data_IF_128422414522
#
_entry.id   IF_128422414522
#
_cell.length_a   1.000
_cell.length_b   1.000
_cell.length_c   1.000
_cell.angle_alpha   90.00
_cell.angle_beta   90.00
_cell.angle_gamma   90.00
#
_symmetry.space_group_name_H-M   'P 1'
#
loop_
_entity.id
_entity.type
_entity.pdbx_description
1 polymer ?
#
# COMPACT_ATOMS: atom_id res chain seq x y z
N UNK A 1 63.19 -5.81 -86.55
CA UNK A 1 63.07 -6.43 -84.93
C UNK A 1 63.37 -5.41 -83.98
N UNK A 2 62.30 -5.27 -83.53
CA UNK A 2 62.23 -3.97 -82.22
C UNK A 2 61.71 -4.93 -81.26
N UNK A 3 62.55 -4.58 -80.23
CA UNK A 3 61.83 -5.68 -78.67
C UNK A 3 61.14 -4.30 -78.13
N UNK A 4 60.09 -4.46 -77.68
CA UNK A 4 59.50 -3.42 -76.82
C UNK A 4 59.09 -4.04 -75.68
N UNK A 5 60.13 -3.80 -74.48
CA UNK A 5 60.42 -3.77 -73.21
C UNK A 5 58.88 -3.26 -72.53
N UNK A 6 57.64 -3.79 -71.94
CA UNK A 6 56.63 -3.73 -71.31
C UNK A 6 56.95 -3.56 -69.90
N UNK A 7 56.92 -2.59 -68.93
CA UNK A 7 57.34 -1.99 -67.65
C UNK A 7 55.75 -2.47 -67.05
N UNK A 8 55.67 -3.07 -65.82
CA UNK A 8 55.09 -3.86 -65.10
C UNK A 8 54.56 -3.11 -63.87
N UNK A 9 53.70 -1.86 -63.88
CA UNK A 9 53.59 -1.45 -62.77
C UNK A 9 52.30 -1.84 -61.76
N UNK A 10 53.01 -2.68 -60.48
CA UNK A 10 52.39 -2.90 -59.14
C UNK A 10 51.61 -2.02 -58.81
N UNK A 11 50.13 -1.47 -58.74
CA UNK A 11 49.70 -1.00 -57.27
C UNK A 11 49.64 -1.55 -56.43
N UNK A 12 49.90 -1.22 -55.25
CA UNK A 12 49.76 -1.63 -53.71
C UNK A 12 48.63 -0.83 -53.35
N UNK A 13 47.13 -1.54 -53.18
CA UNK A 13 46.16 -0.94 -52.43
C UNK A 13 46.50 -1.18 -51.26
N UNK A 14 46.81 -0.11 -50.38
CA UNK A 14 46.80 -0.34 -49.11
C UNK A 14 45.17 -0.03 -48.40
N UNK A 15 44.70 -1.13 -47.89
CA UNK A 15 43.20 -1.11 -47.66
C UNK A 15 42.86 -0.69 -46.03
N UNK A 16 42.75 0.06 -45.66
CA UNK A 16 42.25 1.03 -44.34
C UNK A 16 41.21 0.45 -43.97
N UNK A 17 41.55 -0.70 -43.16
CA UNK A 17 40.92 -1.66 -42.00
C UNK A 17 39.88 -0.69 -41.04
N UNK A 18 39.05 0.57 -41.71
CA UNK A 18 38.46 1.01 -40.64
C UNK A 18 38.26 0.02 -39.73
N UNK A 19 38.58 -0.07 -38.37
CA UNK A 19 37.23 -0.29 -36.88
C UNK A 19 36.18 -0.13 -36.85
N UNK A 20 35.03 -0.98 -37.34
CA UNK A 20 33.81 -0.90 -37.01
C UNK A 20 33.53 -0.30 -35.79
N UNK A 21 32.99 0.83 -34.70
CA UNK A 21 32.93 1.19 -33.72
C UNK A 21 31.54 0.81 -33.32
N UNK A 22 31.75 0.01 -32.25
CA UNK A 22 31.10 -1.28 -31.75
C UNK A 22 29.73 -0.19 -32.01
N UNK A 23 28.42 -0.71 -32.34
CA UNK A 23 26.84 -0.03 -32.60
C UNK A 23 27.08 -0.12 -30.69
N UNK A 24 26.06 1.07 -30.25
CA UNK A 24 25.43 1.26 -28.98
C UNK A 24 24.42 -0.15 -29.20
N UNK A 25 24.45 -1.21 -27.80
CA UNK A 25 23.47 -1.95 -27.70
C UNK A 25 22.13 -1.42 -27.51
N UNK A 26 21.16 -1.37 -28.08
CA UNK A 26 20.04 -0.79 -27.70
C UNK A 26 19.67 -1.53 -26.18
N UNK A 27 19.48 -0.30 -25.54
CA UNK A 27 18.59 -0.07 -24.37
C UNK A 27 18.32 -1.70 -23.85
N UNK A 28 18.50 -2.17 -22.61
CA UNK A 28 17.39 -3.43 -21.81
C UNK A 28 15.60 -2.85 -21.60
N UNK A 29 15.20 -3.79 -22.37
CA UNK A 29 13.54 -3.48 -22.68
C UNK A 29 13.18 -2.95 -21.17
N UNK A 30 12.04 -2.35 -20.56
CA UNK A 30 11.75 -2.07 -19.63
C UNK A 30 11.04 -3.55 -19.00
N UNK A 31 11.44 -3.66 -17.16
CA UNK A 31 10.42 -4.91 -17.21
C UNK A 31 9.19 -4.19 -16.60
N UNK A 32 8.20 -5.23 -16.97
CA UNK A 32 6.66 -4.77 -16.88
C UNK A 32 6.17 -5.04 -15.54
N UNK A 33 5.59 -4.36 -14.82
CA UNK A 33 5.00 -4.81 -13.17
C UNK A 33 3.63 -4.66 -13.18
N UNK A 34 3.03 -4.90 -12.29
CA UNK A 34 1.55 -5.09 -12.25
C UNK A 34 1.27 -4.46 -10.74
N UNK A 35 0.59 -3.52 -10.23
CA UNK A 35 0.61 -3.22 -8.73
C UNK A 35 -0.81 -2.70 -8.48
N UNK A 36 -0.89 -3.97 -7.92
CA UNK A 36 -2.09 -3.58 -6.62
C UNK A 36 -2.70 -2.45 -6.01
N UNK A 37 -3.07 -1.23 -5.94
CA UNK A 37 -3.57 -0.69 -5.02
C UNK A 37 -4.88 -0.99 -4.50
N UNK A 38 -5.95 -1.93 -4.49
CA UNK A 38 -6.53 -2.06 -3.83
C UNK A 38 -7.97 -1.40 -3.34
N UNK A 39 -7.92 -0.34 -3.75
CA UNK A 39 -9.33 0.44 -3.58
C UNK A 39 -9.14 0.91 -5.29
N UNK A 40 -10.68 1.67 -4.76
CA UNK A 40 -10.74 3.01 -5.96
C UNK A 40 -9.42 4.24 -6.22
N UNK A 41 -9.82 4.62 -7.22
CA UNK A 41 -8.34 5.97 -7.30
C UNK A 41 -8.85 6.91 -6.73
N UNK A 42 -7.98 7.26 -5.76
CA UNK A 42 -8.14 8.46 -4.47
C UNK A 42 -6.39 8.78 -4.49
N UNK A 43 -6.84 10.25 -3.79
CA UNK A 43 -5.62 10.94 -3.25
C UNK A 43 -4.52 10.02 -2.14
N UNK A 44 -5.14 9.13 -1.53
CA UNK A 44 -4.24 8.03 -0.17
C UNK A 44 -2.92 7.29 -1.21
N UNK A 45 -3.44 7.30 -2.68
CA UNK A 45 -1.96 6.67 -3.67
C UNK A 45 -1.51 7.61 -4.12
N UNK A 46 -1.07 9.05 -3.98
CA UNK A 46 -0.12 9.76 -4.30
C UNK A 46 1.16 9.65 -4.77
N UNK A 47 1.42 8.85 -3.75
CA UNK A 47 2.95 8.02 -3.93
C UNK A 47 3.39 7.70 -5.48
N UNK A 48 2.22 6.44 -5.61
CA UNK A 48 2.37 5.62 -6.96
C UNK A 48 2.24 6.49 -7.92
N UNK A 49 1.46 7.36 -7.69
CA UNK A 49 1.17 8.41 -9.30
C UNK A 49 2.31 9.02 -9.59
N UNK A 50 3.05 9.96 -8.37
CA UNK A 50 4.21 10.44 -8.48
C UNK A 50 5.19 9.54 -8.66
N UNK A 51 5.63 8.69 -8.37
CA UNK A 51 6.58 8.15 -8.95
C UNK A 51 6.40 7.47 -10.60
N UNK A 52 5.14 7.19 -10.99
CA UNK A 52 4.86 6.98 -12.56
C UNK A 52 5.34 8.49 -13.41
N UNK A 53 4.31 9.50 -12.91
CA UNK A 53 4.29 10.32 -13.51
C UNK A 53 5.52 11.42 -13.49
N UNK A 54 6.25 11.40 -12.52
CA UNK A 54 7.97 12.20 -12.41
C UNK A 54 9.14 11.35 -13.28
N UNK A 55 8.39 10.14 -13.84
CA UNK A 55 9.34 9.15 -14.52
C UNK A 55 10.23 8.18 -13.35
N UNK A 56 10.38 8.11 -11.87
CA UNK A 56 10.78 7.36 -11.71
C UNK A 56 10.98 5.96 -11.56
N UNK A 57 9.88 5.47 -11.98
CA UNK A 57 9.66 3.73 -12.46
C UNK A 57 10.42 3.89 -14.06
N UNK A 58 10.17 4.46 -14.69
CA UNK A 58 10.96 4.87 -16.19
C UNK A 58 12.39 4.67 -15.98
N UNK A 59 12.73 5.61 -15.17
CA UNK A 59 14.28 5.55 -14.97
C UNK A 59 14.81 4.68 -14.78
N UNK A 60 14.10 3.96 -13.43
CA UNK A 60 14.70 2.57 -12.73
C UNK A 60 14.38 1.35 -14.08
N UNK A 61 14.50 1.51 -15.25
CA UNK A 61 13.92 0.41 -16.13
C UNK A 61 12.77 -0.45 -15.99
N UNK A 62 11.85 0.00 -15.42
CA UNK A 62 10.07 -0.54 -15.18
C UNK A 62 9.21 0.09 -16.10
N UNK A 63 8.61 -0.37 -16.28
CA UNK A 63 7.06 -0.45 -17.21
C UNK A 63 5.74 -0.93 -16.05
N UNK A 64 5.43 0.02 -15.22
CA UNK A 64 4.67 -0.22 -14.27
C UNK A 64 3.01 -0.23 -14.70
N UNK A 65 2.23 -1.06 -14.50
CA UNK A 65 0.26 -1.06 -14.70
C UNK A 65 -0.17 -0.52 -13.47
N UNK A 66 -0.70 0.47 -13.19
CA UNK A 66 -1.10 0.42 -11.75
C UNK A 66 -2.97 -0.09 -11.77
N UNK A 67 -3.18 -0.61 -11.08
CA UNK A 67 -4.30 -1.90 -10.54
C UNK A 67 -5.19 -1.22 -9.72
N UNK A 68 -6.37 0.04 -9.98
CA UNK A 68 -6.59 0.64 -8.72
C UNK A 68 -8.07 0.19 -8.94
N UNK A 69 -8.99 -0.90 -7.78
CA UNK A 69 -9.78 -1.51 -7.98
C UNK A 69 -10.08 -1.84 -6.65
N UNK A 70 -11.50 -2.47 -5.76
CA UNK A 70 -11.67 -3.20 -4.65
C UNK A 70 -11.69 -4.58 -5.53
N UNK A 71 -10.24 -5.14 -4.54
CA UNK A 71 -10.73 -6.62 -5.03
C UNK A 71 -10.33 -7.35 -3.78
N UNK A 72 -11.14 -8.11 -3.11
CA UNK A 72 -10.93 -9.17 -2.12
C UNK A 72 -9.95 -10.01 -2.63
N UNK A 73 -9.51 -10.52 -3.62
CA UNK A 73 -8.70 -11.79 -4.07
C UNK A 73 -7.63 -11.22 -4.44
N UNK A 74 -6.85 -9.91 -3.96
CA UNK A 74 -6.08 -8.98 -4.53
C UNK A 74 -4.81 -9.49 -4.21
N UNK A 75 -5.06 -10.42 -2.36
CA UNK A 75 -4.02 -11.38 -1.84
C UNK A 75 -3.05 -12.71 -2.63
N UNK A 76 -4.88 -12.90 -2.82
CA UNK A 76 -4.79 -14.59 -3.69
C UNK A 76 -4.01 -14.37 -5.10
N UNK A 77 -4.53 -13.15 -5.66
CA UNK A 77 -3.73 -12.65 -7.19
C UNK A 77 -2.25 -12.62 -7.36
N UNK A 78 -1.79 -11.98 -5.98
CA UNK A 78 0.04 -11.77 -5.78
C UNK A 78 0.63 -13.53 -5.74
N UNK A 79 0.01 -14.03 -4.92
CA UNK A 79 0.41 -15.63 -4.88
C UNK A 79 0.48 -16.28 -5.71
N UNK A 80 -0.64 -16.18 -6.85
CA UNK A 80 -0.38 -16.60 -7.93
C UNK A 80 0.22 -16.22 -8.86
N UNK A 81 1.05 -14.81 -9.10
CA UNK A 81 1.39 -14.36 -9.67
C UNK A 81 1.00 -13.36 -10.93
N UNK A 82 -0.44 -13.43 -10.99
CA UNK A 82 -1.16 -12.27 -11.87
C UNK A 82 -1.11 -10.82 -11.66
N UNK A 83 -0.45 -10.31 -10.36
CA UNK A 83 -0.11 -9.48 -9.77
C UNK A 83 1.08 -9.79 -9.18
N UNK A 84 1.63 -8.88 -9.72
CA UNK A 84 3.32 -8.65 -9.09
C UNK A 84 3.45 -8.35 -7.78
N UNK A 85 2.91 -7.14 -7.26
CA UNK A 85 3.21 -6.44 -6.14
C UNK A 85 2.09 -5.82 -5.88
N UNK A 86 0.87 -5.73 -4.35
CA UNK A 86 0.11 -5.25 -4.13
C UNK A 86 -0.25 -4.53 -2.87
N UNK A 87 -0.62 -3.54 -2.51
CA UNK A 87 -0.82 -3.01 -1.07
C UNK A 87 -1.56 -4.17 -0.27
N UNK A 88 -1.80 -4.39 0.82
CA UNK A 88 -2.33 -4.89 1.75
C UNK A 88 -1.67 -4.97 3.38
N UNK A 89 -2.91 -5.32 4.10
CA UNK A 89 -2.72 -4.81 5.33
C UNK A 89 -1.89 -6.25 6.35
N UNK A 90 -1.37 -6.53 7.57
CA UNK A 90 -1.15 -7.65 8.45
C UNK A 90 -2.32 -8.61 8.45
N UNK A 91 -3.77 -7.77 9.05
CA UNK A 91 -4.78 -8.80 9.10
C UNK A 91 -5.11 -9.41 7.93
N UNK A 92 -4.81 -9.41 6.85
CA UNK A 92 -5.06 -9.92 5.80
C UNK A 92 -3.78 -10.97 5.11
N UNK A 93 -2.98 -10.38 5.34
CA UNK A 93 -1.33 -11.27 4.89
C UNK A 93 -1.38 -12.02 5.98
N UNK A 94 -1.54 -11.99 7.18
CA UNK A 94 -1.27 -13.55 8.45
C UNK A 94 -2.30 -14.84 8.10
N UNK A 95 -3.78 -14.68 8.29
CA UNK A 95 -4.68 -15.59 7.60
C UNK A 95 -3.99 -16.75 5.99
N UNK A 96 -4.28 -15.06 4.87
CA UNK A 96 -3.45 -16.16 3.79
C UNK A 96 -2.03 -16.80 4.11
N UNK A 97 -1.12 -16.28 4.35
CA UNK A 97 -0.01 -17.36 4.99
C UNK A 97 -0.21 -18.51 5.55
N UNK A 98 -1.23 -18.01 6.59
CA UNK A 98 -1.98 -19.27 7.55
C UNK A 98 -2.59 -20.88 6.51
N UNK A 99 -3.13 -19.79 5.72
CA UNK A 99 -4.12 -21.05 4.80
C UNK A 99 -2.83 -21.40 3.09
N UNK A 100 -1.42 -21.53 3.45
CA UNK A 100 -0.50 -21.75 2.17
C UNK A 100 -0.47 -20.46 1.18
N UNK A 101 -1.08 -19.39 0.97
CA UNK A 101 -1.16 -18.89 0.30
C UNK A 101 0.88 -18.27 0.13
N UNK A 102 1.29 -18.30 -0.73
CA UNK A 102 2.98 -17.80 -1.19
C UNK A 102 3.13 -16.52 -1.28
N UNK A 103 2.73 -15.51 -0.28
CA UNK A 103 3.14 -14.41 -0.47
C UNK A 103 4.02 -14.06 0.67
N UNK A 104 4.55 -13.09 0.44
CA UNK A 104 5.92 -12.07 1.59
C UNK A 104 5.49 -10.49 1.42
N UNK A 105 5.33 -10.12 3.05
CA UNK A 105 5.11 -8.33 3.14
C UNK A 105 6.55 -7.60 3.00
N UNK A 106 7.02 -7.26 2.29
CA UNK A 106 8.15 -6.87 2.36
C UNK A 106 8.85 -4.69 2.54
N UNK A 107 7.65 -4.43 2.57
CA UNK A 107 7.87 -2.85 2.77
C UNK A 107 6.84 -2.39 3.62
N UNK A 108 6.39 -1.84 4.34
CA UNK A 108 5.32 -0.64 5.16
C UNK A 108 5.26 0.08 4.68
N UNK A 109 3.94 0.96 3.79
CA UNK A 109 3.43 1.76 3.56
C UNK A 109 2.36 2.96 4.59
N UNK A 110 1.99 2.59 5.17
CA UNK A 110 1.44 2.49 6.35
C UNK A 110 1.87 2.37 7.59
N UNK A 111 2.25 2.90 8.23
CA UNK A 111 3.16 2.82 9.17
C UNK A 111 2.00 2.55 10.81
N UNK A 112 1.25 3.51 10.51
CA UNK A 112 -0.03 3.26 11.92
C UNK A 112 -1.09 2.62 11.03
N UNK A 113 -1.69 1.82 12.32
CA UNK A 113 -3.13 1.23 11.18
C UNK A 113 -4.21 1.98 11.33
N UNK A 114 -4.81 2.01 9.56
CA UNK A 114 -5.22 2.86 9.09
C UNK A 114 -7.27 2.16 9.75
N UNK A 115 -7.24 1.68 10.10
CA UNK A 115 -8.55 1.41 9.97
C UNK A 115 -8.76 1.75 11.97
N UNK A 116 -10.31 2.27 11.99
CA UNK A 116 -10.55 2.77 13.44
C UNK A 116 -12.05 2.78 13.67
N UNK A 117 -12.66 2.99 14.69
CA UNK A 117 -14.32 3.19 15.00
C UNK A 117 -14.18 4.83 14.85
N UNK A 118 -15.38 5.66 14.63
CA UNK A 118 -15.01 6.98 14.56
C UNK A 118 -16.71 7.13 14.87
N UNK A 119 -17.46 8.12 15.21
CA UNK A 119 -18.09 8.70 15.61
C UNK A 119 -18.42 10.28 15.89
N UNK A 120 -19.76 11.09 15.43
CA UNK A 120 -19.90 12.67 15.42
C UNK A 120 -19.40 12.88 17.24
N UNK A 121 -18.91 14.54 17.16
CA UNK A 121 -18.66 14.57 18.46
C UNK A 121 -19.94 14.95 19.49
N UNK A 122 -21.38 15.05 19.15
CA UNK A 122 -22.18 15.35 19.81
C UNK A 122 -23.16 13.68 19.74
N UNK A 123 -22.65 12.78 19.21
CA UNK A 123 -22.81 10.98 19.85
C UNK A 123 -23.16 10.65 20.83
N UNK A 124 -22.54 11.21 21.80
CA UNK A 124 -22.20 11.36 23.32
C UNK A 124 -21.42 10.20 23.75
N UNK A 125 -20.59 9.57 22.76
CA UNK A 125 -19.58 8.34 22.57
C UNK A 125 -18.25 9.66 23.12
N UNK A 126 -17.36 9.02 23.99
CA UNK A 126 -16.36 9.67 24.67
C UNK A 126 -15.05 8.30 24.46
N UNK A 127 -15.51 7.29 25.17
CA UNK A 127 -14.62 5.89 25.12
C UNK A 127 -15.37 4.59 24.64
N UNK A 128 -14.47 4.28 24.36
CA UNK A 128 -14.81 2.28 23.50
C UNK A 128 -16.35 1.99 24.58
N UNK A 129 -16.09 2.12 25.55
CA UNK A 129 -17.35 1.52 26.70
C UNK A 129 -18.51 2.59 26.14
N UNK A 130 -18.26 3.07 25.98
CA UNK A 130 -19.67 4.23 25.51
C UNK A 130 -20.32 3.13 23.68
N UNK A 131 -19.34 2.69 23.55
CA UNK A 131 -20.19 1.85 21.94
C UNK A 131 -20.96 1.02 22.38
N UNK A 132 -21.46 0.36 24.04
CA UNK A 132 -22.34 -0.30 24.46
C UNK A 132 -23.95 -0.37 24.34
N UNK A 133 -24.09 -1.08 23.66
CA UNK A 133 -25.80 -0.64 22.99
C UNK A 133 -25.62 0.43 21.67
N UNK A 134 -24.30 0.53 21.20
CA UNK A 134 -24.73 1.16 20.07
C UNK A 134 -24.94 1.21 18.44
N UNK A 135 -25.21 1.34 17.62
CA UNK A 135 -25.02 0.94 16.36
C UNK A 135 -23.64 1.55 15.75
N UNK A 136 -22.96 0.46 15.09
CA UNK A 136 -21.86 0.47 14.22
C UNK A 136 -21.58 0.17 13.08
N UNK A 137 -21.95 1.06 12.31
CA UNK A 137 -21.59 0.78 10.64
C UNK A 137 -20.70 0.31 10.16
N UNK A 138 -20.43 -0.90 9.35
CA UNK A 138 -19.31 -1.68 9.24
C UNK A 138 -19.56 -2.32 7.63
N UNK A 139 -18.61 -2.77 6.92
CA UNK A 139 -18.90 -3.64 6.35
C UNK A 139 -19.27 -5.13 5.99
N UNK A 140 -18.94 -5.62 6.75
CA UNK A 140 -19.34 -6.81 7.63
C UNK A 140 -18.28 -7.42 8.73
N UNK A 141 -18.52 -8.58 9.28
CA UNK A 141 -17.92 -9.49 10.29
C UNK A 141 -16.44 -9.95 9.26
N UNK A 142 -15.96 -9.39 8.87
CA UNK A 142 -14.69 -9.78 8.09
C UNK A 142 -13.38 -9.20 7.57
N UNK A 143 -12.51 -9.26 7.18
CA UNK A 143 -11.30 -8.17 6.97
C UNK A 143 -10.65 -7.56 8.25
N UNK A 144 -9.98 -6.17 7.99
CA UNK A 144 -8.92 -5.61 8.57
C UNK A 144 -10.19 -4.37 9.80
N UNK A 145 -11.34 -4.15 9.22
CA UNK A 145 -12.25 -2.98 10.07
C UNK A 145 -13.02 -4.23 11.40
N UNK A 146 -13.29 -5.43 10.95
CA UNK A 146 -13.79 -6.92 11.60
C UNK A 146 -12.69 -6.70 12.60
N UNK A 147 -11.43 -6.91 12.51
CA UNK A 147 -10.03 -7.50 13.37
C UNK A 147 -9.93 -6.57 14.29
N UNK A 148 -9.74 -5.09 13.80
CA UNK A 148 -9.85 -3.76 14.82
C UNK A 148 -11.17 -3.83 15.79
N UNK A 149 -12.06 -3.75 15.13
CA UNK A 149 -13.35 -3.56 16.04
C UNK A 149 -13.41 -4.47 17.36
N UNK A 150 -13.19 -5.98 17.20
CA UNK A 150 -12.67 -7.03 18.29
C UNK A 150 -11.84 -6.23 18.95
N UNK A 151 -10.29 -5.68 18.51
CA UNK A 151 -9.52 -5.35 19.20
C UNK A 151 -9.93 -3.92 20.08
N UNK A 152 -10.65 -3.13 19.94
CA UNK A 152 -11.19 -2.12 20.25
C UNK A 152 -12.31 -2.42 21.41
N UNK A 153 -13.10 -3.48 21.13
CA UNK A 153 -14.44 -3.92 22.13
C UNK A 153 -13.79 -4.55 23.24
N UNK A 154 -13.20 -5.60 22.78
CA UNK A 154 -12.26 -6.29 23.99
C UNK A 154 -11.47 -5.53 25.32
N UNK A 155 -10.55 -4.33 24.46
CA UNK A 155 -10.14 -3.37 25.24
C UNK A 155 -11.01 -2.53 26.48
N UNK A 156 -12.22 -2.77 25.94
CA UNK A 156 -13.26 -2.25 26.97
C UNK A 156 -14.23 -3.36 27.65
N UNK A 157 -13.23 -4.76 27.47
CA UNK A 157 -14.71 -6.02 27.84
C UNK A 157 -15.83 -5.80 27.12
N UNK A 158 -16.09 -5.40 25.97
CA UNK A 158 -17.32 -5.82 25.20
C UNK A 158 -16.57 -6.95 24.38
N UNK A 159 -17.94 -7.49 23.86
CA UNK A 159 -17.59 -8.34 22.81
C UNK A 159 -18.75 -7.94 21.38
N UNK A 160 -18.77 -8.27 20.25
CA UNK A 160 -18.87 -7.72 18.95
C UNK A 160 -20.87 -8.23 19.58
N UNK A 161 -21.26 -8.68 20.48
CA UNK A 161 -22.79 -9.38 20.84
C UNK A 161 -23.16 -7.77 22.15
N UNK A 162 -22.32 -6.87 22.23
CA UNK A 162 -22.92 -6.05 22.98
C UNK A 162 -23.12 -4.71 22.39
N UNK A 163 -23.09 -4.56 20.96
CA UNK A 163 -23.32 -3.60 19.88
C UNK A 163 -23.68 -4.01 19.09
N UNK A 164 -24.77 -2.91 18.38
CA UNK A 164 -25.52 -3.33 17.32
C UNK A 164 -24.79 -3.61 15.93
N UNK A 165 -24.19 -4.44 15.55
CA UNK A 165 -23.82 -4.26 14.06
C UNK A 165 -24.90 -4.20 13.03
N UNK A 166 -24.61 -2.48 12.20
CA UNK A 166 -25.39 -2.73 11.24
C UNK A 166 -24.09 -2.95 9.57
N UNK A 167 -24.77 -3.93 8.90
CA UNK A 167 -23.76 -4.30 7.55
C UNK A 167 -24.06 -3.57 6.49
N UNK A 168 -22.95 -2.83 5.67
CA UNK A 168 -23.04 -2.54 4.47
C UNK A 168 -21.85 -2.96 3.65
N UNK A 169 -22.18 -4.52 2.53
CA UNK A 169 -21.57 -5.05 2.26
C UNK A 169 -21.24 -4.26 0.68
N UNK A 170 -21.68 -3.44 0.23
CA UNK A 170 -21.41 -2.20 -0.59
C UNK A 170 -20.05 -1.23 -0.38
N UNK A 171 -19.60 -1.25 0.72
CA UNK A 171 -18.84 -0.30 1.61
C UNK A 171 -19.51 1.59 2.10
N UNK A 172 -20.57 1.01 1.74
CA UNK A 172 -21.33 2.70 1.84
C UNK A 172 -21.69 3.09 3.74
N UNK A 173 -21.23 2.26 4.42
CA UNK A 173 -21.61 2.59 5.77
C UNK A 173 -21.02 3.93 6.08
N UNK A 174 -19.97 4.21 5.72
CA UNK A 174 -19.46 5.76 6.56
C UNK A 174 -20.45 7.00 6.06
N UNK A 175 -21.21 6.87 5.39
CA UNK A 175 -23.08 7.43 5.13
C UNK A 175 -23.62 7.22 6.03
N UNK A 176 -23.84 6.09 6.45
CA UNK A 176 -25.03 5.87 7.87
C UNK A 176 -24.77 6.86 9.11
N UNK A 177 -23.76 7.41 9.42
CA UNK A 177 -23.28 8.32 10.07
C UNK A 177 -24.07 9.54 10.05
N UNK A 178 -23.57 10.10 8.97
CA UNK A 178 -23.75 11.34 8.33
C UNK A 178 -25.79 11.68 8.04
N UNK A 179 -26.30 10.66 7.71
CA UNK A 179 -27.52 10.07 7.91
C UNK A 179 -28.56 9.86 9.27
N UNK A 180 -27.55 9.62 10.42
CA UNK A 180 -28.23 9.08 11.60
C UNK A 180 -28.64 8.01 12.02
N UNK A 181 -28.20 6.76 10.72
CA UNK A 181 -28.87 5.50 11.17
C UNK A 181 -27.63 4.60 11.68
N UNK A 182 -26.58 5.03 11.82
CA UNK A 182 -25.50 4.80 12.94
C UNK A 182 -25.13 5.62 14.44
N UNK A 183 -24.74 4.97 15.19
CA UNK A 183 -24.04 6.24 16.10
C UNK A 183 -22.53 6.49 15.72
N UNK A 184 -21.68 5.23 15.56
CA UNK A 184 -20.54 5.38 14.95
C UNK A 184 -20.19 4.39 13.64
N UNK A 185 -19.23 4.13 13.36
CA UNK A 185 -19.11 4.06 11.98
C UNK A 185 -17.22 3.10 12.08
N UNK A 186 -16.84 2.44 11.34
CA UNK A 186 -15.70 1.54 10.96
C UNK A 186 -15.06 2.59 10.06
N UNK A 187 -13.63 3.02 9.41
CA UNK A 187 -13.57 3.66 8.58
C UNK A 187 -11.36 3.79 8.65
N UNK A 188 -11.51 4.83 7.98
CA UNK A 188 -9.87 4.90 7.96
C UNK A 188 -9.52 5.98 8.13
N UNK A 189 -8.57 6.82 9.36
CA UNK A 189 -8.30 7.61 10.35
C UNK A 189 -7.87 8.59 8.96
N UNK A 190 -7.53 8.87 8.03
CA UNK A 190 -7.38 9.49 7.01
C UNK A 190 -8.59 9.97 6.00
N UNK A 191 -9.37 9.27 6.30
CA UNK A 191 -10.23 9.21 5.33
C UNK A 191 -11.81 10.01 6.23
N UNK A 192 -12.57 9.16 6.51
CA UNK A 192 -14.03 9.06 6.71
C UNK A 192 -13.86 10.92 8.53
N UNK A 193 -12.91 10.13 9.29
CA UNK A 193 -12.97 11.30 10.14
C UNK A 193 -12.36 12.69 9.78
N UNK A 194 -11.58 12.78 8.79
CA UNK A 194 -11.06 13.98 8.04
C UNK A 194 -12.20 14.82 7.66
N UNK A 195 -12.56 13.86 6.56
CA UNK A 195 -14.25 14.75 5.92
C UNK A 195 -14.96 15.00 6.97
N UNK A 196 -15.67 14.47 7.94
CA UNK A 196 -16.17 14.76 8.57
C UNK A 196 -16.39 15.96 9.22
N UNK A 197 -14.86 15.78 10.13
CA UNK A 197 -14.02 16.84 10.79
C UNK A 197 -14.28 18.63 10.11
N UNK A 198 -14.50 18.30 8.61
CA UNK A 198 -14.17 19.84 7.71
C UNK A 198 -15.58 19.98 7.70
N UNK A 199 -16.74 18.97 7.76
CA UNK A 199 -18.05 19.49 7.78
C UNK A 199 -18.86 20.03 9.12
N UNK A 200 -17.86 20.03 10.03
CA UNK A 200 -18.71 19.85 11.31
C UNK A 200 -17.55 20.27 12.49
N UNK A 201 -17.94 19.87 13.88
CA UNK A 201 -17.15 19.46 14.88
C UNK A 201 -16.05 18.48 15.03
N UNK A 202 -15.04 17.92 15.04
CA UNK A 202 -13.93 17.04 15.00
C UNK A 202 -14.53 15.70 15.69
N UNK A 203 -14.51 14.72 15.18
CA UNK A 203 -15.31 13.78 15.15
C UNK A 203 -14.62 13.15 16.42
N UNK A 204 -14.91 12.26 17.19
CA UNK A 204 -14.33 11.32 18.10
C UNK A 204 -13.86 9.95 17.30
N UNK A 205 -12.86 9.58 17.73
CA UNK A 205 -11.95 8.50 17.07
C UNK A 205 -10.91 7.96 18.15
N UNK A 206 -11.28 6.17 17.82
CA UNK A 206 -10.64 5.50 18.26
C UNK A 206 -9.74 4.34 17.52
N UNK A 207 -8.49 4.45 17.89
CA UNK A 207 -7.34 3.77 17.07
C UNK A 207 -7.08 2.59 17.97
N UNK A 208 -6.42 1.87 17.40
CA UNK A 208 -5.78 0.36 18.33
C UNK A 208 -4.48 0.52 18.15
N UNK A 209 -3.93 1.14 18.05
CA UNK A 209 -2.73 1.09 18.49
C UNK A 209 -2.15 1.41 19.85
N UNK A 210 -2.58 1.91 20.18
CA UNK A 210 -1.93 2.09 21.78
C UNK A 210 -2.97 0.87 22.51
N UNK A 211 -3.04 -0.36 22.09
CA UNK A 211 -3.88 -1.84 22.38
C UNK A 211 -3.30 -2.86 21.74
N UNK A 212 -3.37 -3.19 20.47
CA UNK A 212 -2.92 -4.22 20.02
C UNK A 212 -1.85 -3.64 18.75
N UNK A 213 -0.32 -3.49 17.97
CA UNK A 213 -0.01 -3.26 17.09
C UNK A 213 -0.13 -3.89 15.91
N UNK A 214 -1.55 -3.65 15.27
CA UNK A 214 -1.72 -4.30 14.04
C UNK A 214 -0.85 -3.64 12.82
N UNK A 215 -0.56 -4.07 11.74
CA UNK A 215 0.17 -3.91 10.77
C UNK A 215 -0.51 -2.85 10.07
N UNK A 216 -0.11 -2.06 9.22
CA UNK A 216 -0.91 -1.42 8.35
C UNK A 216 -0.43 -1.66 7.27
N UNK A 217 -1.13 -0.83 6.30
CA UNK A 217 -0.68 -1.50 4.26
C UNK A 217 0.66 -1.34 4.24
N UNK A 218 0.90 -2.59 3.61
CA UNK A 218 2.28 -2.38 3.10
C UNK A 218 2.27 -2.91 1.66
N UNK A 219 3.23 -3.32 1.28
CA UNK A 219 4.05 -4.01 -0.25
C UNK A 219 4.15 -5.36 0.03
N UNK A 220 2.77 -6.63 -0.85
CA UNK A 220 3.20 -7.77 -0.34
C UNK A 220 3.54 -8.41 -1.85
N UNK A 221 4.23 -9.04 -2.33
CA UNK A 221 4.40 -9.78 -3.38
C UNK A 221 4.49 -11.68 -2.96
N UNK A 222 4.35 -12.10 -4.36
CA UNK A 222 4.22 -13.56 -4.23
C UNK A 222 5.82 -14.39 -4.43
N UNK A 223 6.34 -15.30 -3.87
CA UNK A 223 7.34 -16.04 -3.57
C UNK A 223 7.85 -16.17 -4.90
N UNK A 224 7.17 -16.92 -5.58
CA UNK A 224 7.60 -17.14 -7.20
C UNK A 224 8.16 -15.53 -8.07
N UNK A 225 7.64 -14.67 -7.65
CA UNK A 225 8.03 -13.31 -8.85
C UNK A 225 8.76 -12.35 -7.69
N UNK A 226 9.00 -12.73 -6.42
CA UNK A 226 10.35 -12.25 -5.97
C UNK A 226 11.11 -12.77 -6.03
N UNK A 227 11.55 -14.56 -5.91
CA UNK A 227 12.48 -14.91 -6.93
C UNK A 227 12.87 -14.31 -8.57
N UNK A 228 11.77 -14.38 -9.29
CA UNK A 228 11.93 -13.75 -10.85
C UNK A 228 12.54 -12.74 -11.19
N UNK A 229 11.80 -11.81 -10.35
CA UNK A 229 12.01 -10.14 -10.66
C UNK A 229 12.32 -9.55 -9.57
N UNK A 230 12.64 -10.37 -8.36
CA UNK A 230 13.77 -9.46 -7.25
C UNK A 230 14.09 -7.83 -7.41
N UNK A 231 15.29 -7.62 -8.62
CA UNK A 231 15.74 -6.53 -8.86
C UNK A 231 14.78 -5.50 -9.22
N UNK A 232 13.84 -5.48 -9.95
CA UNK A 232 12.66 -4.65 -10.47
C UNK A 232 11.53 -4.61 -9.29
N UNK A 233 11.53 -5.36 -8.65
CA UNK A 233 10.57 -4.71 -7.23
C UNK A 233 11.42 -4.38 -6.00
N UNK A 234 12.48 -4.63 -5.56
CA UNK A 234 13.18 -3.34 -5.55
C UNK A 234 13.79 -2.06 -5.62
N UNK A 235 13.82 -2.23 -7.19
CA UNK A 235 14.15 -0.62 -7.80
C UNK A 235 12.02 0.10 -7.49
N UNK A 236 11.55 -1.11 -8.24
CA UNK A 236 10.33 -0.25 -7.60
C UNK A 236 9.85 0.32 -6.46
N UNK A 237 9.98 -0.02 -5.00
CA UNK A 237 9.77 0.08 -3.95
C UNK A 237 10.79 1.08 -3.68
N UNK A 238 11.93 1.22 -3.90
CA UNK A 238 12.99 2.52 -4.13
C UNK A 238 12.13 3.81 -4.67
N UNK A 239 11.74 3.60 -5.98
CA UNK A 239 11.05 4.76 -6.34
C UNK A 239 10.10 4.87 -6.12
N UNK A 240 9.47 3.91 -5.16
CA UNK A 240 8.10 4.37 -4.58
C UNK A 240 8.35 5.11 -3.40
N UNK A 241 9.37 4.99 -2.27
CA UNK A 241 9.54 5.37 -0.91
C UNK A 241 10.06 7.00 -1.22
N UNK A 242 11.00 6.83 -2.61
CA UNK A 242 11.94 8.79 -2.84
C UNK A 242 10.63 9.16 -3.01
N UNK A 243 9.49 9.26 -3.69
CA UNK A 243 7.78 9.62 -4.15
C UNK A 243 7.32 9.81 -2.60
N UNK A 244 7.19 9.00 -1.67
CA UNK A 244 6.54 9.10 -0.62
C UNK A 244 7.56 10.39 -0.03
N UNK A 245 9.36 10.48 0.08
CA UNK A 245 9.47 11.33 0.99
C UNK A 245 9.96 13.15 0.34
N UNK A 246 9.23 12.91 -1.32
CA UNK A 246 9.13 14.37 -1.73
C UNK A 246 7.67 14.68 -0.95
N UNK A 247 6.50 13.77 -1.24
CA UNK A 247 5.01 14.40 -0.70
C UNK A 247 5.01 14.63 1.01
N UNK A 248 5.68 14.16 1.87
CA UNK A 248 6.15 13.84 3.09
C UNK A 248 6.86 15.68 3.17
N UNK A 249 7.51 16.10 2.40
CA UNK A 249 8.38 17.40 2.35
C UNK A 249 7.33 18.43 1.48
N UNK A 250 6.59 18.17 0.37
CA UNK A 250 5.87 18.73 -0.33
C UNK A 250 4.28 17.99 -0.45
N UNK A 251 3.84 17.90 0.43
CA UNK A 251 1.85 17.29 0.13
C UNK A 251 1.39 18.17 -1.12
N UNK A 252 1.53 18.94 -2.03
CA UNK A 252 1.24 19.68 -2.96
C UNK A 252 1.58 18.87 -4.35
N UNK A 253 3.22 18.44 -4.12
CA UNK A 253 3.15 17.48 -5.30
C UNK A 253 2.29 15.85 -4.97
N UNK A 254 1.71 16.04 -4.46
CA UNK A 254 1.14 14.51 -4.15
C UNK A 254 -0.20 14.73 -4.19
N UNK A 255 -0.79 16.29 -4.38
CA UNK A 255 -2.00 16.14 -4.85
C UNK A 255 -2.13 16.68 -6.45
N UNK A 256 -1.21 17.26 -6.82
CA UNK A 256 -1.03 17.71 -8.52
C UNK A 256 -1.17 15.88 -9.26
N UNK A 257 -0.23 14.98 -8.61
CA UNK A 257 -0.11 14.41 -8.82
C UNK A 257 -1.61 13.50 -8.73
N UNK A 258 -1.91 13.16 -7.83
CA UNK A 258 -3.56 12.63 -7.76
C UNK A 258 -4.33 12.88 -8.68
N UNK A 259 -4.88 14.21 -8.95
CA UNK A 259 -5.82 14.62 -9.82
C UNK A 259 -5.21 14.78 -11.14
N UNK A 260 -3.92 14.76 -11.50
CA UNK A 260 -3.41 14.70 -12.56
C UNK A 260 -3.73 13.33 -12.93
N UNK A 261 -3.87 12.12 -12.61
CA UNK A 261 -4.18 10.45 -12.23
C UNK A 261 -5.83 10.75 -12.32
N UNK A 262 -6.54 11.37 -11.45
CA UNK A 262 -8.12 11.42 -11.15
C UNK A 262 -8.38 12.33 -11.02
N UNK A 263 -9.08 13.22 -12.47
CA UNK A 263 -9.61 14.62 -12.43
C UNK A 263 -10.56 15.38 -11.70
N UNK A 264 -11.24 14.28 -11.21
CA UNK A 264 -12.57 14.43 -10.67
C UNK A 264 -12.17 15.24 -9.33
N UNK A 265 -10.95 14.67 -8.74
CA UNK A 265 -10.61 15.13 -7.29
C UNK A 265 -10.32 16.81 -7.20
N UNK A 266 -10.18 17.42 -8.32
CA UNK A 266 -9.77 18.87 -8.15
C UNK A 266 -11.02 19.63 -8.28
N UNK A 267 -12.74 18.74 -8.18
CA UNK A 267 -13.87 19.14 -8.05
C UNK A 267 -13.84 19.63 -5.69
N UNK A 268 -12.95 19.10 -5.13
CA UNK A 268 -13.22 19.14 -3.80
C UNK A 268 -11.22 19.25 -3.21
N UNK A 269 -10.43 19.94 -4.04
CA UNK A 269 -8.92 20.21 -3.81
C UNK A 269 -8.93 20.43 -2.04
N UNK A 270 -9.81 20.81 -1.36
CA UNK A 270 -9.02 21.14 0.03
C UNK A 270 -9.59 20.09 0.94
N UNK A 271 -10.73 19.33 0.75
CA UNK A 271 -10.71 17.85 1.62
C UNK A 271 -9.65 17.29 1.05
N UNK A 272 -9.18 16.62 -0.26
CA UNK A 272 -8.21 16.14 -0.75
C UNK A 272 -6.85 16.26 -0.29
N UNK A 273 -6.36 17.28 -0.30
CA UNK A 273 -5.54 18.40 0.87
C UNK A 273 -5.34 17.64 1.84
N UNK A 274 -6.55 17.52 2.59
CA UNK A 274 -6.68 17.72 4.12
C UNK A 274 -6.64 15.89 4.14
N UNK A 275 -7.05 15.08 3.34
CA UNK A 275 -7.02 13.54 3.15
C UNK A 275 -5.43 13.39 3.01
N UNK A 276 -4.96 13.73 2.43
CA UNK A 276 -3.22 13.58 1.93
C UNK A 276 -2.39 14.07 3.14
N UNK A 277 -2.50 14.84 4.20
CA UNK A 277 -2.18 15.63 5.01
C UNK A 277 -2.04 14.23 6.18
N UNK A 278 -3.36 14.07 6.64
CA UNK A 278 -3.63 12.95 7.38
C UNK A 278 -3.20 11.59 6.83
N UNK A 279 -2.89 11.32 5.86
CA UNK A 279 -2.50 10.21 5.20
C UNK A 279 -0.92 10.38 4.94
N UNK A 280 -0.22 11.37 5.02
CA UNK A 280 1.08 11.61 4.95
C UNK A 280 1.46 11.24 6.71
N UNK A 281 1.11 11.59 7.44
CA UNK A 281 0.85 11.77 9.26
C UNK A 281 1.13 9.91 9.31
N UNK A 282 0.04 9.30 8.76
CA UNK A 282 0.26 7.29 9.16
C UNK A 282 1.13 7.06 7.72
N UNK A 283 2.04 7.54 7.59
CA UNK A 283 2.95 7.46 6.78
C UNK A 283 4.44 7.02 7.82
N UNK A 284 4.10 7.55 8.60
CA UNK A 284 5.57 8.01 9.90
C UNK A 284 4.99 7.52 11.43
N UNK A 285 6.12 6.94 11.70
CA UNK A 285 5.92 6.02 13.23
C UNK A 285 7.53 6.20 13.99
N UNK A 286 7.49 6.07 15.00
CA UNK A 286 8.90 6.07 15.50
C UNK A 286 10.05 4.49 15.01
N UNK A 287 9.07 3.57 13.81
CA UNK A 287 9.83 2.69 13.60
C UNK A 287 10.72 3.31 12.09
N UNK A 288 9.84 4.02 11.23
CA UNK A 288 10.36 4.72 10.11
C UNK A 288 11.10 5.49 10.51
N UNK A 289 11.04 6.21 12.07
CA UNK A 289 11.98 7.02 12.08
C UNK A 289 13.60 6.83 12.54
N UNK A 290 13.24 5.64 13.01
CA UNK A 290 14.63 5.12 13.29
C UNK A 290 14.98 3.80 12.59
N UNK A 291 14.43 3.81 11.38
CA UNK A 291 15.13 2.46 10.21
C UNK A 291 14.92 3.17 9.06
N UNK A 292 14.18 4.32 8.60
CA UNK A 292 13.54 4.99 7.65
C UNK A 292 12.36 4.26 6.98
N UNK A 293 11.81 5.10 5.91
CA UNK A 293 10.84 4.85 4.98
C UNK A 293 10.53 3.31 4.79
N UNK A 294 9.38 2.67 5.15
CA UNK A 294 9.49 1.23 4.36
C UNK A 294 9.95 -0.19 5.55
N UNK A 295 10.31 0.34 6.64
CA UNK A 295 10.92 -0.42 7.88
C UNK A 295 9.76 -1.54 7.81
N UNK A 296 10.40 -2.50 8.38
CA UNK A 296 9.24 -3.44 8.95
C UNK A 296 9.32 -3.76 10.37
N UNK A 297 8.44 -3.36 11.22
CA UNK A 297 8.34 -3.41 12.96
C UNK A 297 7.74 -5.13 12.81
N UNK A 298 8.97 -6.26 12.94
CA UNK A 298 8.99 -7.63 13.35
C UNK A 298 8.44 -7.66 15.00
N UNK A 299 9.00 -6.88 16.16
CA UNK A 299 7.76 -7.12 16.68
C UNK A 299 6.31 -6.98 17.08
N UNK A 300 5.63 -5.61 16.51
CA UNK A 300 4.58 -5.49 15.94
C UNK A 300 4.28 -6.65 15.43
N UNK A 301 4.40 -7.44 14.41
CA UNK A 301 3.96 -8.76 13.75
C UNK A 301 4.04 -9.94 14.22
N UNK A 302 4.83 -10.08 15.45
CA UNK A 302 4.28 -11.14 16.37
C UNK A 302 3.16 -10.93 17.58
N UNK A 303 3.20 -9.57 17.75
CA UNK A 303 2.18 -9.52 18.55
C UNK A 303 0.84 -9.21 17.90
N UNK A 304 0.71 -8.48 17.00
CA UNK A 304 -0.84 -9.03 15.97
C UNK A 304 -0.79 -10.19 15.23
N UNK A 305 0.03 -11.35 15.49
CA UNK A 305 -0.25 -12.81 15.14
C UNK A 305 -0.38 -13.65 16.32
N UNK A 306 -0.02 -12.95 17.99
CA UNK A 306 -0.50 -13.15 18.93
C UNK A 306 -1.91 -13.05 19.16
N UNK A 307 -2.41 -12.04 18.92
CA UNK A 307 -3.91 -11.31 19.51
C UNK A 307 -4.86 -12.28 18.26
N UNK A 308 -4.76 -12.31 16.82
CA UNK A 308 -5.27 -12.69 15.63
C UNK A 308 -5.34 -14.31 16.00
N UNK A 309 -4.16 -15.22 16.52
CA UNK A 309 -4.71 -16.64 17.05
C UNK A 309 -5.28 -16.60 18.22
N UNK A 310 -5.28 -15.57 19.13
CA UNK A 310 -6.18 -15.44 20.38
C UNK A 310 -7.52 -15.45 19.96
N UNK A 311 -8.20 -14.81 18.82
CA UNK A 311 -9.54 -14.42 18.76
C UNK A 311 -10.32 -15.72 18.63
N UNK A 312 -11.53 -15.70 19.16
CA UNK A 312 -12.65 -16.72 19.33
C UNK A 312 -12.86 -17.37 17.96
N UNK A 313 -13.51 -16.55 17.22
CA UNK A 313 -13.23 -16.68 15.59
C UNK A 313 -12.35 -16.76 14.82
N UNK A 314 -10.72 -16.64 15.00
CA UNK A 314 -9.73 -16.61 14.96
C UNK A 314 -9.32 -16.80 13.22
N UNK A 315 -8.84 -16.24 12.37
CA UNK A 315 -8.72 -16.29 11.06
C UNK A 315 -7.38 -17.06 10.80
N UNK A 316 -6.67 -16.83 11.75
CA UNK A 316 -5.77 -17.68 10.99
C UNK A 316 -6.05 -19.56 11.21
N UNK A 317 -5.47 -20.65 10.08
CA UNK A 317 -5.43 -21.40 10.01
C UNK A 317 -4.87 -22.19 10.51
N UNK A 318 -3.83 -21.72 10.45
CA UNK A 318 -2.22 -22.74 11.22
C UNK A 318 -1.18 -21.68 11.55
N UNK A 319 -0.54 -22.39 12.58
CA UNK A 319 0.13 -21.21 12.91
C UNK A 319 1.47 -20.98 11.95
N UNK A 320 1.73 -19.55 12.46
CA UNK A 320 2.69 -18.71 11.33
C UNK A 320 3.73 -18.13 12.18
N UNK A 321 4.68 -18.17 11.80
CA UNK A 321 6.22 -16.64 12.21
C UNK A 321 6.10 -16.13 11.56
N UNK A 322 6.95 -14.92 12.14
CA UNK A 322 7.32 -13.59 11.42
C UNK A 322 7.99 -14.28 10.63
N UNK A 323 9.13 -14.88 10.16
CA UNK A 323 9.89 -15.15 9.28
C UNK A 323 8.85 -15.95 7.89
N UNK A 324 7.72 -16.36 8.78
CA UNK A 324 6.84 -16.76 7.09
C UNK A 324 6.07 -15.62 6.72
N UNK A 325 6.41 -14.60 7.29
CA UNK A 325 5.17 -13.41 7.04
C UNK A 325 6.08 -12.67 5.48
N UNK A 326 7.22 -12.11 6.36
CA UNK A 326 7.99 -10.83 5.84
C UNK A 326 9.50 -11.41 5.12
N UNK A 327 9.84 -10.45 4.47
CA UNK A 327 11.35 -10.37 3.28
C UNK A 327 11.56 -9.00 3.93
N UNK A 328 13.44 -9.25 4.06
CA UNK A 328 13.91 -8.01 4.18
C UNK A 328 14.18 -7.90 2.84
N UNK A 329 13.79 -8.54 1.61
CA UNK A 329 14.70 -8.44 -0.13
C UNK A 329 14.62 -7.48 -0.77
N UNK A 330 12.69 -6.85 -0.50
CA UNK A 330 12.53 -5.45 -1.35
C UNK A 330 13.05 -3.87 -0.60
N UNK A 331 13.78 -4.28 0.28
CA UNK A 331 14.01 -3.06 1.15
C UNK A 331 15.67 -2.88 0.80
N UNK A 332 16.02 -1.45 -0.49
CA UNK A 332 17.85 -1.31 -0.59
C UNK A 332 18.33 -1.47 0.85
N UNK A 333 19.21 -1.94 1.22
CA UNK A 333 20.57 -2.02 1.97
C UNK A 333 21.86 -1.43 1.90
#
# INVERSE_FOLDING_TARGET
>A
MIVAIGTLVALVALGCTGAASPSPSPPPEPVALKVGLGFIPSVQFAQFYLADQAGYYRDAGLDVELINRIDPELVTLVGQGAVDIALADGTSVVPAVSQGIPIRYGATIYADFPNVVYAPADSGIATIADLEARKIGTPGRYGSSWIMLQALLGSAELTPEDVELVLFPDFSHAACVDRGECDAATGFANNEPVVLGLAGPAPVVFTVDDIVPLVGNGLIVGEATLEAKGDALRALVAATLRATEEIIADPEKGLEAAIAQVPDLAADRETQLAVLEATIEMWQDDVTAADGLGALDRPGWQAMVDFMSGLPDSPVAAPVTVDQLLTDELLAR
#
